data_IF_104981563567
#
_entry.id   IF_104981563567
#
_cell.length_a   1.000
_cell.length_b   1.000
_cell.length_c   1.000
_cell.angle_alpha   90.00
_cell.angle_beta   90.00
_cell.angle_gamma   90.00
#
_symmetry.space_group_name_H-M   'P 1'
#
loop_
_entity.id
_entity.type
_entity.pdbx_description
1 polymer ?
#
# COMPACT_ATOMS: atom_id res chain seq x y z
N UNK A 1 -3.57 -25.70 11.23
CA UNK A 1 -4.83 -25.32 11.76
C UNK A 1 -4.77 -24.12 10.94
N UNK A 2 -6.00 -23.35 10.59
CA UNK A 2 -6.72 -22.67 10.06
C UNK A 2 -6.61 -21.09 11.66
N UNK A 3 -6.05 -20.28 10.98
CA UNK A 3 -6.26 -19.73 11.69
C UNK A 3 -6.85 -17.79 11.56
N UNK A 4 -7.22 -17.82 10.34
CA UNK A 4 -7.39 -16.36 9.42
C UNK A 4 -8.63 -17.39 8.67
N UNK A 5 -9.42 -16.10 8.16
CA UNK A 5 -10.56 -16.58 6.92
C UNK A 5 -9.79 -16.57 6.11
N UNK A 6 -10.14 -17.05 4.84
CA UNK A 6 -10.00 -17.54 3.13
C UNK A 6 -9.78 -16.04 2.45
N UNK A 7 -10.81 -15.14 2.44
CA UNK A 7 -11.00 -14.12 2.35
C UNK A 7 -10.55 -13.09 2.51
N UNK A 8 -10.21 -12.89 3.85
CA UNK A 8 -9.57 -12.27 4.71
C UNK A 8 -8.10 -12.16 4.23
N UNK A 9 -7.67 -13.45 4.40
CA UNK A 9 -6.27 -13.85 3.68
C UNK A 9 -5.78 -13.09 2.48
N UNK A 10 -6.73 -13.34 1.65
CA UNK A 10 -6.80 -13.04 -0.12
C UNK A 10 -6.31 -11.12 -0.39
N UNK A 11 -7.17 -10.22 0.92
CA UNK A 11 -7.59 -9.21 0.70
C UNK A 11 -6.35 -8.71 1.72
N UNK A 12 -5.66 -9.55 2.38
CA UNK A 12 -4.29 -9.32 2.77
C UNK A 12 -3.00 -9.61 1.92
N UNK A 13 -3.24 -10.63 1.42
CA UNK A 13 -2.40 -10.36 0.36
C UNK A 13 -1.81 -9.29 -0.96
N UNK A 14 -3.54 -8.70 -0.67
CA UNK A 14 -3.38 -7.77 -1.92
C UNK A 14 -2.79 -6.48 -1.31
N UNK A 15 -3.44 -6.21 -0.25
CA UNK A 15 -2.52 -4.91 0.57
C UNK A 15 -1.36 -5.03 0.94
N UNK A 16 -0.59 -6.11 0.80
CA UNK A 16 0.57 -6.87 1.03
C UNK A 16 1.36 -6.34 -0.21
N UNK A 17 0.58 -6.87 -1.19
CA UNK A 17 1.59 -6.67 -2.43
C UNK A 17 1.48 -5.24 -3.03
N UNK A 18 0.48 -4.49 -2.39
CA UNK A 18 0.45 -2.96 -2.53
C UNK A 18 1.53 -2.08 -1.73
N UNK A 19 1.94 -2.57 -0.91
CA UNK A 19 3.03 -2.30 -0.10
C UNK A 19 4.61 -2.54 -0.99
N UNK A 20 4.46 -3.15 -1.55
CA UNK A 20 5.39 -3.35 -2.85
C UNK A 20 5.44 -2.76 -4.00
N UNK A 21 3.75 -2.38 -4.43
CA UNK A 21 3.57 -2.08 -5.87
C UNK A 21 3.58 -0.53 -5.66
N UNK A 22 3.43 0.12 -4.02
CA UNK A 22 3.40 1.58 -4.05
C UNK A 22 3.71 2.45 -2.67
N UNK A 23 4.44 1.26 -1.88
CA UNK A 23 3.84 1.34 -0.37
C UNK A 23 5.79 1.18 -0.17
N UNK A 24 6.24 1.53 0.76
CA UNK A 24 7.32 1.20 1.76
C UNK A 24 8.46 0.12 1.15
N UNK A 25 7.90 -0.89 0.58
CA UNK A 25 8.53 -2.52 0.15
C UNK A 25 9.00 -1.96 -1.22
N UNK A 26 9.34 -0.87 -1.99
CA UNK A 26 9.34 -0.64 -3.47
C UNK A 26 10.20 -1.37 -3.87
N UNK A 27 11.61 -1.40 -3.02
CA UNK A 27 12.59 -2.12 -3.36
C UNK A 27 13.09 -3.44 -3.22
N UNK A 28 12.03 -4.03 -3.14
CA UNK A 28 11.87 -6.10 -3.14
C UNK A 28 10.70 -6.22 -4.33
N UNK A 29 10.57 -5.77 -5.16
CA UNK A 29 10.18 -5.81 -6.48
C UNK A 29 10.78 -6.75 -7.04
N UNK A 30 10.03 -7.50 -7.74
CA UNK A 30 10.86 -8.75 -8.84
C UNK A 30 10.39 -8.54 -10.22
N UNK A 31 10.62 -8.43 -11.20
CA UNK A 31 10.36 -7.99 -12.53
C UNK A 31 9.49 -9.24 -13.18
N UNK A 32 8.32 -9.40 -13.14
CA UNK A 32 7.61 -10.19 -13.92
C UNK A 32 6.71 -11.21 -13.11
N UNK A 33 7.30 -10.85 -11.70
CA UNK A 33 6.85 -11.85 -10.72
C UNK A 33 6.09 -11.02 -9.56
N UNK A 34 4.57 -11.52 -9.36
CA UNK A 34 4.02 -10.63 -8.22
C UNK A 34 4.69 -11.12 -7.18
N UNK A 35 4.88 -10.06 -5.81
CA UNK A 35 5.41 -10.44 -4.47
C UNK A 35 4.73 -9.25 -3.68
N UNK A 36 4.17 -9.50 -2.32
CA UNK A 36 3.78 -9.35 -1.15
C UNK A 36 4.69 -9.44 -0.37
N UNK A 37 4.84 -8.21 0.47
CA UNK A 37 5.58 -7.82 1.57
C UNK A 37 5.35 -6.64 2.41
N UNK A 38 6.13 -6.51 3.71
CA UNK A 38 5.71 -5.71 4.72
C UNK A 38 7.35 -5.11 5.39
N UNK A 39 7.49 -3.92 5.14
CA UNK A 39 8.89 -3.02 5.64
C UNK A 39 8.17 -3.56 7.32
N UNK A 40 9.37 -3.14 8.48
CA UNK A 40 9.28 -2.28 9.63
C UNK A 40 11.34 -2.37 10.27
N UNK A 41 10.67 -1.40 11.08
CA UNK A 41 11.83 -0.62 11.77
C UNK A 41 11.39 -0.63 13.48
N UNK A 42 12.54 -0.68 13.95
CA UNK A 42 12.01 -0.42 15.30
C UNK A 42 12.63 1.06 15.17
N UNK A 43 11.72 1.35 16.96
CA UNK A 43 11.92 2.80 17.52
C UNK A 43 13.30 2.49 17.79
N UNK A 44 13.92 3.66 17.73
CA UNK A 44 15.14 4.36 17.59
C UNK A 44 16.20 3.64 16.64
N UNK A 45 15.44 2.83 15.80
CA UNK A 45 16.50 2.48 14.81
C UNK A 45 17.50 1.18 14.95
N UNK A 46 16.81 0.46 15.49
CA UNK A 46 17.92 -0.78 16.23
C UNK A 46 18.22 -2.01 15.10
N UNK A 47 16.65 -2.04 14.39
CA UNK A 47 16.48 -3.19 13.85
C UNK A 47 15.65 -2.46 12.72
N UNK A 48 15.98 -3.21 11.12
CA UNK A 48 15.50 -2.97 10.09
C UNK A 48 14.93 -4.42 9.97
N UNK A 49 13.40 -4.38 9.27
CA UNK A 49 13.53 -5.99 8.74
C UNK A 49 12.42 -5.60 7.35
N UNK A 50 12.80 -6.71 6.63
CA UNK A 50 11.63 -6.96 5.45
C UNK A 50 11.03 -8.13 5.29
N UNK A 51 9.86 -8.67 5.44
CA UNK A 51 9.19 -9.63 5.16
C UNK A 51 8.56 -9.50 4.18
N UNK A 52 9.03 -10.73 3.35
CA UNK A 52 7.99 -10.90 2.23
C UNK A 52 7.89 -12.29 1.52
N UNK A 53 6.95 -11.98 0.12
CA UNK A 53 7.07 -13.62 -0.13
C UNK A 53 6.23 -13.67 -1.25
N UNK A 54 6.80 -14.79 -2.25
CA UNK A 54 5.63 -14.98 -3.86
C UNK A 54 4.65 -16.12 -3.48
N UNK A 55 4.24 -16.89 -4.31
CA UNK A 55 3.63 -17.57 -4.56
C UNK A 55 4.19 -19.48 -3.93
N UNK A 56 5.50 -18.94 -4.04
CA UNK A 56 6.46 -20.16 -3.84
C UNK A 56 7.29 -20.38 -2.46
N UNK A 57 7.63 -18.85 -2.32
CA UNK A 57 8.26 -18.32 -0.98
C UNK A 57 8.20 -18.15 -0.21
N UNK A 58 8.47 -17.83 1.07
CA UNK A 58 8.73 -16.62 2.20
C UNK A 58 10.25 -17.06 2.48
N UNK A 59 10.08 -15.49 2.77
CA UNK A 59 11.79 -14.89 3.69
C UNK A 59 11.65 -13.58 4.18
N UNK A 60 12.15 -14.10 5.34
CA UNK A 60 12.54 -12.39 6.32
C UNK A 60 13.92 -11.97 5.81
N UNK A 61 14.29 -10.66 6.25
CA UNK A 61 15.90 -10.20 6.19
C UNK A 61 15.54 -8.85 7.47
N UNK A 62 16.83 -9.42 8.45
CA UNK A 62 16.70 -8.51 9.64
C UNK A 62 18.23 -8.11 9.69
N UNK A 63 17.87 -6.54 9.78
CA UNK A 63 19.37 -6.40 9.75
C UNK A 63 19.11 -5.03 11.43
N UNK A 64 20.21 -5.74 12.08
CA UNK A 64 20.29 -4.82 13.71
C UNK A 64 22.15 -5.09 13.89
N UNK A 65 22.71 -4.60 15.16
CA UNK A 65 23.98 -4.53 15.23
C UNK A 65 23.72 -5.69 16.83
N UNK A 66 24.69 -6.51 16.92
CA UNK A 66 24.70 -7.93 18.26
C UNK A 66 24.32 -6.88 19.49
N UNK A 67 25.46 -5.56 19.47
CA UNK A 67 25.63 -4.58 20.74
C UNK A 67 24.05 -3.60 20.89
N UNK A 68 23.64 -4.14 20.15
CA UNK A 68 22.33 -3.05 20.04
C UNK A 68 22.34 -1.73 19.59
N UNK A 69 23.52 -1.41 18.97
CA UNK A 69 23.39 0.28 18.83
C UNK A 69 22.68 0.85 17.59
N UNK A 70 22.22 2.11 17.30
CA UNK A 70 21.41 2.16 16.13
C UNK A 70 22.06 1.89 15.02
N UNK A 71 21.02 1.51 13.94
CA UNK A 71 21.50 1.51 12.31
C UNK A 71 21.21 3.26 12.02
N UNK A 72 22.10 3.83 11.33
CA UNK A 72 22.05 4.80 10.37
C UNK A 72 21.68 4.30 9.27
N UNK A 73 20.52 5.55 8.92
CA UNK A 73 20.21 5.72 7.53
C UNK A 73 19.59 4.20 6.72
N UNK A 74 19.17 3.16 7.70
CA UNK A 74 18.93 1.95 7.01
C UNK A 74 17.20 1.70 8.36
N UNK A 75 16.55 1.57 7.18
CA UNK A 75 14.97 0.89 7.65
C UNK A 75 14.45 0.11 6.91
N UNK A 76 13.28 -1.29 7.15
CA UNK A 76 12.93 -2.25 6.71
C UNK A 76 12.72 -2.09 5.30
N UNK A 77 12.49 -0.66 4.94
CA UNK A 77 12.11 -0.69 3.24
C UNK A 77 13.49 -0.08 1.92
N UNK A 78 15.12 -0.16 2.87
CA UNK A 78 16.03 0.11 2.19
C UNK A 78 16.93 -1.31 2.16
N UNK A 79 17.57 -1.28 2.83
CA UNK A 79 18.49 -2.64 3.03
C UNK A 79 18.12 -3.98 2.85
N UNK A 80 17.20 -4.35 3.97
CA UNK A 80 16.47 -5.31 4.18
C UNK A 80 15.91 -5.89 2.81
N UNK A 81 14.80 -4.83 2.08
CA UNK A 81 14.35 -5.20 1.06
C UNK A 81 15.05 -5.40 -0.24
N UNK A 82 16.27 -4.49 0.12
CA UNK A 82 16.91 -5.02 -1.37
C UNK A 82 17.65 -5.87 -1.40
N UNK A 83 18.52 -7.08 -0.26
CA UNK A 83 19.17 -8.19 0.07
C UNK A 83 17.60 -9.15 -0.13
N UNK A 84 16.76 -9.07 0.34
CA UNK A 84 15.63 -9.98 -0.19
C UNK A 84 15.47 -9.41 -1.31
N UNK A 85 14.98 -9.08 -1.95
CA UNK A 85 15.25 -9.20 -3.70
C UNK A 85 16.52 -9.82 -4.29
N UNK A 86 17.55 -9.75 -3.99
CA UNK A 86 18.65 -9.91 -4.43
C UNK A 86 18.85 -12.27 -4.31
N UNK A 87 18.00 -12.02 -3.08
CA UNK A 87 18.19 -13.52 -2.13
C UNK A 87 16.99 -13.96 -3.54
N UNK A 88 16.01 -13.62 -3.41
CA UNK A 88 14.25 -14.05 -4.09
C UNK A 88 14.76 -13.82 -5.50
N UNK A 89 15.46 -13.39 -6.01
CA UNK A 89 15.79 -13.06 -7.78
C UNK A 89 16.68 -14.65 -8.23
N UNK A 90 17.74 -14.75 -7.43
CA UNK A 90 18.33 -16.33 -7.40
C UNK A 90 17.70 -17.24 -7.55
N UNK A 91 16.46 -17.35 -6.17
CA UNK A 91 15.87 -18.38 -5.49
C UNK A 91 14.99 -18.67 -6.82
N UNK A 92 14.32 -18.05 -7.83
CA UNK A 92 13.25 -17.66 -8.53
C UNK A 92 13.92 -18.04 -9.99
N UNK A 93 15.18 -18.21 -10.41
CA UNK A 93 15.76 -17.80 -11.59
C UNK A 93 15.14 -19.27 -12.55
N UNK A 94 14.85 -20.20 -11.72
CA UNK A 94 14.00 -21.45 -12.63
C UNK A 94 12.75 -21.85 -12.79
N UNK A 95 12.23 -20.71 -11.89
CA UNK A 95 10.47 -21.01 -11.55
C UNK A 95 9.70 -20.47 -12.20
N UNK A 96 8.47 -20.51 -12.18
CA UNK A 96 7.81 -19.64 -13.32
C UNK A 96 6.92 -19.12 -12.26
N UNK A 97 6.47 -17.77 -12.97
CA UNK A 97 6.00 -16.94 -12.28
C UNK A 97 5.03 -17.02 -12.02
N UNK A 98 4.11 -17.63 -10.91
CA UNK A 98 2.70 -18.00 -10.30
C UNK A 98 2.62 -16.80 -9.39
N UNK A 99 1.10 -16.57 -9.98
CA UNK A 99 0.20 -15.47 -9.29
C UNK A 99 0.00 -15.85 -7.82
N UNK A 100 0.24 -14.19 -7.16
CA UNK A 100 -0.44 -14.50 -5.41
C UNK A 100 -1.82 -14.95 -5.69
N UNK A 101 -2.00 -15.40 -4.56
CA UNK A 101 -3.77 -16.14 -4.11
C UNK A 101 -4.23 -14.72 -3.70
N UNK A 102 -4.23 -13.76 -3.87
CA UNK A 102 -5.04 -12.74 -3.64
C UNK A 102 -5.86 -12.28 -3.87
N UNK A 103 -7.17 -11.93 -3.25
CA UNK A 103 -8.31 -11.11 -3.73
C UNK A 103 -8.15 -10.02 -5.67
N UNK A 104 -8.91 -10.41 -5.88
CA UNK A 104 -9.55 -9.70 -7.58
C UNK A 104 -9.90 -8.89 -6.96
N UNK A 105 -9.59 -7.34 -6.61
CA UNK A 105 -9.83 -6.16 -6.21
C UNK A 105 -10.50 -5.38 -7.67
N UNK A 106 -11.81 -5.68 -7.59
CA UNK A 106 -12.56 -4.66 -8.64
C UNK A 106 -12.31 -3.74 -8.14
N UNK A 107 -12.21 -2.47 -8.90
CA UNK A 107 -11.82 -1.00 -8.14
C UNK A 107 -12.95 -0.53 -7.62
N UNK A 108 -12.84 -0.24 -5.99
CA UNK A 108 -13.57 -0.20 -5.38
C UNK A 108 -14.35 1.51 -5.48
N UNK A 109 -15.58 2.08 -5.59
CA UNK A 109 -15.41 3.68 -5.76
C UNK A 109 -14.82 4.21 -4.84
N UNK A 110 -14.19 5.15 -5.02
CA UNK A 110 -12.94 5.83 -4.36
C UNK A 110 -13.77 6.36 -3.29
N UNK A 111 -13.59 6.20 -2.07
CA UNK A 111 -14.70 6.91 -1.00
C UNK A 111 -13.98 7.69 -1.31
N UNK A 112 -14.68 8.68 -1.43
CA UNK A 112 -14.59 10.25 -1.76
C UNK A 112 -14.55 11.12 -0.64
N UNK A 113 -13.80 11.51 -0.80
CA UNK A 113 -12.88 11.71 1.37
C UNK A 113 -14.19 12.67 1.83
N UNK A 114 -14.81 12.74 2.82
CA UNK A 114 -15.77 13.45 3.06
C UNK A 114 -15.62 15.26 3.00
N UNK A 115 -13.89 15.57 2.88
CA UNK A 115 -13.65 17.00 2.32
C UNK A 115 -14.14 17.70 1.05
N UNK A 116 -13.98 16.26 0.33
CA UNK A 116 -13.44 17.18 -1.11
C UNK A 116 -15.82 17.29 -1.51
N UNK A 117 -16.44 16.57 -0.76
CA UNK A 117 -17.64 16.54 -0.79
C UNK A 117 -18.04 17.97 -0.28
N UNK A 118 -18.17 18.11 1.00
CA UNK A 118 -17.97 19.21 1.70
C UNK A 118 -17.75 20.40 0.52
N UNK A 119 -16.19 20.87 -0.04
CA UNK A 119 -16.36 21.54 -0.56
C UNK A 119 -17.20 21.91 -1.81
N UNK A 120 -17.20 20.62 -2.38
CA UNK A 120 -18.23 21.02 -3.41
C UNK A 120 -19.74 21.69 -3.07
N UNK A 121 -20.65 20.96 -2.26
CA UNK A 121 -21.67 21.09 -1.41
C UNK A 121 -21.89 22.56 -1.37
N UNK A 122 -21.19 23.51 -0.34
CA UNK A 122 -20.65 24.75 -0.72
C UNK A 122 -21.37 26.11 -1.26
N UNK A 123 -19.72 25.41 -2.92
CA UNK A 123 -19.63 25.84 -3.87
C UNK A 123 -20.91 26.10 -4.62
N UNK A 124 -21.76 24.94 -4.46
CA UNK A 124 -22.98 24.75 -5.46
C UNK A 124 -24.39 25.22 -4.75
N UNK A 125 -24.16 25.27 -3.71
CA UNK A 125 -25.16 26.38 -2.87
C UNK A 125 -24.99 27.70 -3.32
N UNK A 126 -24.49 28.21 -3.42
CA UNK A 126 -23.74 29.30 -3.94
C UNK A 126 -24.21 29.89 -4.99
N UNK A 127 -23.62 29.42 -6.03
CA UNK A 127 -23.83 29.50 -7.18
C UNK A 127 -25.30 29.35 -7.74
N UNK A 128 -26.43 28.38 -6.91
CA UNK A 128 -27.62 28.57 -6.52
C UNK A 128 -28.03 29.32 -6.13
N UNK A 129 -27.66 30.38 -5.10
CA UNK A 129 -28.39 31.93 -4.57
C UNK A 129 -27.85 32.54 -5.29
N UNK A 130 -27.07 32.76 -5.93
CA UNK A 130 -26.80 33.90 -7.08
C UNK A 130 -27.88 33.41 -8.49
N UNK A 131 -27.63 32.72 -8.89
CA UNK A 131 -29.11 32.00 -9.83
C UNK A 131 -30.37 32.55 -9.49
N UNK A 132 -30.62 32.13 -8.30
CA UNK A 132 -32.22 32.11 -8.01
C UNK A 132 -32.10 33.87 -7.79
N UNK A 133 -31.21 34.66 -7.02
CA UNK A 133 -31.58 35.95 -7.08
C UNK A 133 -31.44 36.72 -8.09
N UNK A 134 -30.87 36.38 -9.05
CA UNK A 134 -31.04 37.01 -10.81
C UNK A 134 -31.91 36.92 -11.02
N UNK A 135 -32.96 35.77 -10.77
CA UNK A 135 -34.12 35.19 -11.60
C UNK A 135 -35.07 35.88 -10.69
N UNK A 136 -35.17 35.98 -9.76
CA UNK A 136 -36.02 37.10 -8.30
C UNK A 136 -35.97 38.48 -8.93
N UNK A 137 -34.92 39.04 -9.40
CA UNK A 137 -34.68 40.60 -9.66
C UNK A 137 -34.96 40.74 -10.84
N UNK A 138 -35.29 39.71 -12.24
CA UNK A 138 -35.67 39.76 -13.24
C UNK A 138 -36.93 39.49 -14.00
N UNK A 139 -37.65 38.90 -13.06
CA UNK A 139 -39.06 38.41 -12.82
C UNK A 139 -39.80 38.98 -11.92
N UNK A 140 -39.03 39.95 -11.16
CA UNK A 140 -40.18 41.03 -10.05
C UNK A 140 -41.08 40.70 -9.37
N UNK A 141 -40.24 39.15 -8.96
CA UNK A 141 -41.44 38.10 -8.02
C UNK A 141 -40.80 38.44 -6.45
N UNK A 142 -41.29 39.50 -5.21
CA UNK A 142 -41.24 39.98 -4.39
C UNK A 142 -42.45 39.23 -3.62
#
# INVERSE_FOLDING_TARGET
>A
ERVIQQEAAQQLVYMMHQVVEAGTGQRARLPGRQVAGKSGTTQAARDAWFIGFTADYVAGVWMGYDDNTPLTGVGGGGLPAEIWKETMSRVHKELPARPLPMATVAPQPQVATERSQRQNRSGQNAVDRVILNVLDELFGLR
#
